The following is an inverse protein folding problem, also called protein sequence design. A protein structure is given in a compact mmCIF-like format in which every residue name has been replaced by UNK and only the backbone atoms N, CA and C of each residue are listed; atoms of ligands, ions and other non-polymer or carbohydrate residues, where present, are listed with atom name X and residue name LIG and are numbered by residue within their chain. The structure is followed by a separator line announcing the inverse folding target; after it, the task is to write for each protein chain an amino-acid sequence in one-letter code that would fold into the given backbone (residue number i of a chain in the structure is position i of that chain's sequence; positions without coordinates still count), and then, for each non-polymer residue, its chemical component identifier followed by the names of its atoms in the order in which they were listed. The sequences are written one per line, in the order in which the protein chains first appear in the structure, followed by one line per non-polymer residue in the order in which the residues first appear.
data_IF_385718404361
#
_entry.id   IF_385718404361
#
_cell.length_a   1.000
_cell.length_b   1.000
_cell.length_c   1.000
_cell.angle_alpha   90.00
_cell.angle_beta   90.00
_cell.angle_gamma   90.00
#
_symmetry.space_group_name_H-M   'P 1'
#
loop_
_entity.id
_entity.type
_entity.pdbx_description
1 polymer ?
#
# COMPACT_ATOMS: atom_id res chain seq x y z
N UNK A 1 -49.15 34.54 9.99
CA UNK A 1 -48.26 34.78 10.66
C UNK A 1 -47.34 33.26 10.91
N UNK A 2 -46.34 33.64 10.59
CA UNK A 2 -45.55 31.80 9.91
C UNK A 2 -44.94 31.19 11.18
N UNK A 3 -45.40 30.39 11.83
CA UNK A 3 -43.92 29.50 12.30
C UNK A 3 -44.21 28.15 12.14
N UNK A 4 -42.89 27.69 12.09
CA UNK A 4 -43.00 25.95 12.01
C UNK A 4 -41.39 26.32 12.21
N UNK A 5 -40.66 26.01 13.07
CA UNK A 5 -39.57 25.99 13.69
C UNK A 5 -38.73 24.55 12.97
N UNK A 6 -37.47 24.69 12.74
CA UNK A 6 -36.85 23.67 11.56
C UNK A 6 -36.35 22.75 12.52
N UNK A 7 -36.46 21.14 12.16
CA UNK A 7 -35.41 20.57 12.72
C UNK A 7 -35.08 18.75 12.12
N UNK A 8 -34.87 18.09 11.01
CA UNK A 8 -33.88 17.08 11.13
C UNK A 8 -34.77 16.00 11.54
N UNK A 9 -35.10 15.11 10.77
CA UNK A 9 -34.91 13.61 10.61
C UNK A 9 -34.30 13.39 9.88
N UNK A 10 -33.00 13.25 8.93
CA UNK A 10 -32.20 12.53 8.60
C UNK A 10 -31.82 11.07 8.97
N UNK A 11 -32.68 9.84 9.31
CA UNK A 11 -32.54 8.93 9.63
C UNK A 11 -31.66 7.87 8.53
N UNK A 12 -30.24 8.16 8.48
CA UNK A 12 -29.58 7.88 7.78
C UNK A 12 -29.36 6.63 8.96
N UNK A 13 -30.14 5.82 9.25
CA UNK A 13 -29.27 4.23 10.01
C UNK A 13 -28.57 3.50 8.91
N UNK A 14 -26.95 3.64 8.74
CA UNK A 14 -25.98 2.16 8.25
C UNK A 14 -26.63 1.30 8.97
N UNK A 15 -27.24 0.15 8.83
CA UNK A 15 -27.58 -0.40 9.06
C UNK A 15 -25.74 -1.62 9.03
N UNK A 16 -25.78 -1.66 9.71
CA UNK A 16 -24.24 -2.15 10.77
C UNK A 16 -24.98 -3.41 11.24
N UNK A 17 -25.15 -4.63 10.83
CA UNK A 17 -25.30 -5.83 10.87
C UNK A 17 -23.49 -6.21 10.89
N UNK A 18 -22.72 -6.25 12.43
CA UNK A 18 -21.61 -7.22 12.26
C UNK A 18 -21.73 -8.26 12.43
N UNK A 19 -22.36 -9.55 11.76
CA UNK A 19 -22.26 -10.91 11.75
C UNK A 19 -21.06 -11.39 11.85
N UNK A 20 -20.26 -11.20 13.57
CA UNK A 20 -19.52 -12.12 14.23
C UNK A 20 -19.90 -13.94 14.06
N UNK A 21 -18.98 -14.04 13.43
CA UNK A 21 -19.09 -15.50 13.51
C UNK A 21 -17.42 -16.16 13.38
N UNK A 22 -17.32 -17.13 14.81
CA UNK A 22 -15.88 -17.24 15.63
C UNK A 22 -15.90 -19.06 14.90
N UNK A 23 -15.85 -19.15 13.37
CA UNK A 23 -15.23 -20.18 12.94
C UNK A 23 -13.92 -19.96 11.95
N UNK A 24 -13.49 -20.40 12.00
CA UNK A 24 -11.68 -20.11 10.91
C UNK A 24 -12.35 -19.27 9.67
N UNK A 25 -12.27 -18.13 9.64
CA UNK A 25 -13.31 -17.56 8.57
C UNK A 25 -13.10 -18.23 7.34
N UNK A 26 -14.04 -17.96 5.93
CA UNK A 26 -13.35 -18.83 4.87
C UNK A 26 -12.28 -17.93 4.30
N UNK A 27 -12.48 -16.61 4.64
CA UNK A 27 -11.06 -15.55 4.16
C UNK A 27 -9.76 -15.83 4.82
N UNK A 28 -9.47 -16.35 6.09
CA UNK A 28 -8.25 -17.26 6.94
C UNK A 28 -7.86 -18.14 5.83
N UNK A 29 -8.81 -18.93 5.61
CA UNK A 29 -8.47 -20.52 4.73
C UNK A 29 -7.81 -19.71 3.48
N UNK A 30 -8.88 -18.82 2.74
CA UNK A 30 -8.39 -18.25 1.39
C UNK A 30 -6.81 -17.88 1.66
N UNK A 31 -6.97 -16.94 2.53
CA UNK A 31 -5.09 -16.12 2.97
C UNK A 31 -4.68 -16.78 3.06
N UNK A 32 -4.80 -17.94 3.62
CA UNK A 32 -3.38 -19.24 4.24
C UNK A 32 -3.02 -19.75 2.52
N UNK A 33 -4.00 -19.92 1.42
CA UNK A 33 -3.62 -20.79 0.30
C UNK A 33 -2.85 -19.50 -0.19
N UNK A 34 -2.83 -17.87 -0.36
CA UNK A 34 -1.83 -17.13 -1.05
C UNK A 34 -1.01 -17.28 -0.12
N UNK A 35 -0.20 -17.67 0.94
CA UNK A 35 0.91 -17.34 1.89
C UNK A 35 0.54 -16.38 2.89
N UNK A 36 -0.26 -15.98 2.81
CA UNK A 36 -0.67 -14.79 3.87
C UNK A 36 -1.56 -15.48 5.22
N UNK A 37 -0.56 -16.10 6.30
CA UNK A 37 -0.83 -16.61 7.70
C UNK A 37 -0.56 -15.91 8.77
N UNK A 38 -0.97 -16.32 9.78
CA UNK A 38 -0.42 -15.75 11.61
C UNK A 38 -0.98 -14.54 11.43
N UNK A 39 -0.19 -13.56 12.13
CA UNK A 39 -0.70 -12.02 12.46
C UNK A 39 -1.33 -11.47 11.33
N UNK A 40 -0.64 -11.71 10.09
CA UNK A 40 -0.68 -10.82 9.17
C UNK A 40 -1.86 -11.05 8.42
N UNK A 41 -2.81 -11.82 8.33
CA UNK A 41 -3.74 -12.56 7.81
C UNK A 41 -5.11 -12.01 9.04
N UNK A 42 -4.68 -12.28 10.21
CA UNK A 42 -5.40 -11.44 11.26
C UNK A 42 -5.84 -9.93 10.99
N UNK A 43 -4.57 -9.36 10.91
CA UNK A 43 -4.54 -7.41 10.57
C UNK A 43 -5.27 -7.59 8.95
N UNK A 44 -5.34 -8.03 8.05
CA UNK A 44 -5.67 -7.71 6.82
C UNK A 44 -7.49 -8.03 6.90
N UNK A 45 -7.61 -9.12 8.10
CA UNK A 45 -9.27 -9.08 8.02
C UNK A 45 -9.88 -8.10 9.17
N UNK A 46 -9.22 -7.75 9.83
CA UNK A 46 -9.49 -6.31 10.52
C UNK A 46 -9.46 -5.19 9.82
N UNK A 47 -8.71 -5.00 9.34
CA UNK A 47 -8.56 -3.90 8.16
C UNK A 47 -9.67 -4.11 7.19
N UNK A 48 -10.43 -4.89 6.80
CA UNK A 48 -11.28 -5.47 5.51
C UNK A 48 -12.65 -4.63 6.59
N UNK A 49 -12.80 -5.53 7.74
CA UNK A 49 -13.91 -5.38 9.04
C UNK A 49 -13.78 -3.56 8.83
N UNK A 50 -13.33 -2.99 9.27
CA UNK A 50 -12.98 -1.22 9.28
C UNK A 50 -13.94 -1.05 7.94
N UNK A 51 -13.73 -1.14 6.51
CA UNK A 51 -13.53 -0.58 5.33
C UNK A 51 -14.91 -1.81 5.15
N UNK A 52 -15.78 -2.63 5.53
CA UNK A 52 -17.22 -3.02 5.44
C UNK A 52 -17.01 -3.91 3.82
N UNK A 53 -15.24 -4.17 3.54
CA UNK A 53 -14.86 -4.77 2.45
C UNK A 53 -14.80 -6.46 2.44
N UNK A 54 -15.71 -7.49 1.09
CA UNK A 54 -15.30 -8.28 1.53
C UNK A 54 -14.46 -9.11 0.70
N UNK A 55 -13.79 -9.85 1.28
CA UNK A 55 -12.62 -10.46 1.42
C UNK A 55 -12.84 -11.85 0.20
N UNK A 56 -12.39 -11.55 -0.98
CA UNK A 56 -12.63 -12.37 -2.46
C UNK A 56 -12.01 -12.84 -2.63
N UNK A 57 -11.34 -14.14 -3.49
CA UNK A 57 -10.76 -14.89 -4.38
C UNK A 57 -10.33 -14.04 -5.32
N UNK A 58 -10.92 -13.37 -6.31
CA UNK A 58 -10.75 -12.08 -6.76
C UNK A 58 -9.97 -11.38 -6.77
N UNK A 59 -10.17 -10.67 -5.11
CA UNK A 59 -9.42 -9.42 -5.12
C UNK A 59 -7.80 -10.37 -4.47
N UNK A 60 -7.95 -11.33 -3.89
CA UNK A 60 -6.44 -11.67 -3.52
C UNK A 60 -5.28 -11.80 -5.13
N UNK A 61 -6.55 -13.06 -6.01
CA UNK A 61 -5.85 -12.91 -7.24
C UNK A 61 -5.22 -11.69 -8.00
N UNK A 62 -6.25 -10.51 -7.66
CA UNK A 62 -5.94 -9.17 -8.46
C UNK A 62 -4.67 -8.52 -7.77
N UNK A 63 -4.54 -8.68 -6.53
CA UNK A 63 -3.56 -8.63 -5.56
C UNK A 63 -2.42 -8.99 -5.92
N UNK A 64 -1.87 -10.16 -6.11
CA UNK A 64 -1.23 -11.36 -6.51
C UNK A 64 -0.89 -10.57 -8.04
N UNK A 65 -1.40 -10.75 -9.17
CA UNK A 65 -1.57 -9.62 -10.50
C UNK A 65 -0.28 -9.04 -10.07
N UNK A 66 -1.23 -8.01 -9.01
CA UNK A 66 -0.34 -6.65 -8.90
C UNK A 66 0.98 -6.73 -7.91
N UNK A 67 1.11 -7.83 -7.53
CA UNK A 67 2.74 -8.18 -6.82
C UNK A 67 3.59 -8.86 -7.46
N UNK A 68 2.86 -9.63 -9.03
CA UNK A 68 3.63 -9.64 -9.54
C UNK A 68 4.32 -8.57 -10.31
N UNK A 69 3.58 -7.56 -11.02
CA UNK A 69 4.04 -6.75 -11.81
C UNK A 69 4.60 -5.31 -10.75
N UNK A 70 4.54 -5.49 -9.43
CA UNK A 70 5.10 -4.51 -8.44
C UNK A 70 7.04 -5.36 -8.38
N UNK A 71 7.14 -6.58 -8.76
CA UNK A 71 7.81 -7.89 -8.05
C UNK A 71 8.09 -7.54 -6.75
N UNK A 72 7.25 -7.67 -6.45
CA UNK A 72 7.33 -8.04 -4.92
C UNK A 72 6.37 -9.10 -4.23
N UNK A 73 6.35 -9.62 -3.22
CA UNK A 73 5.37 -10.78 -2.55
C UNK A 73 4.11 -10.48 -2.38
N UNK A 74 2.79 -10.96 -2.29
CA UNK A 74 1.41 -10.76 -2.04
C UNK A 74 1.52 -10.20 -0.58
N UNK A 75 2.40 -11.30 0.58
CA UNK A 75 2.75 -10.55 1.69
C UNK A 75 2.86 -9.06 1.83
N UNK A 76 4.25 -8.70 1.61
CA UNK A 76 4.57 -7.31 1.71
C UNK A 76 3.48 -6.43 0.64
N UNK A 77 2.54 -6.61 -0.34
CA UNK A 77 1.37 -6.02 -0.74
C UNK A 77 0.19 -5.57 0.16
N UNK A 78 0.15 -7.12 0.88
CA UNK A 78 -0.93 -6.85 2.17
C UNK A 78 -0.29 -5.90 3.02
N UNK A 79 0.85 -5.87 3.45
CA UNK A 79 1.50 -5.14 5.11
C UNK A 79 1.24 -3.29 4.23
N UNK A 80 1.89 -3.37 3.04
CA UNK A 80 1.38 -1.52 2.52
C UNK A 80 0.05 -1.52 2.60
N UNK A 81 -0.96 -1.90 2.36
CA UNK A 81 -2.18 -2.47 2.34
C UNK A 81 -2.74 -1.80 3.85
N UNK A 82 -2.16 -2.47 4.92
CA UNK A 82 -2.41 -2.20 6.13
C UNK A 82 -1.92 -0.99 6.55
N UNK A 83 -0.50 -0.92 6.13
CA UNK A 83 0.18 0.41 6.71
C UNK A 83 -0.41 2.14 6.10
N UNK A 84 -1.00 1.74 5.01
CA UNK A 84 -1.34 2.57 4.18
C UNK A 84 -3.17 2.92 4.13
N UNK A 85 -3.12 1.87 4.76
CA UNK A 85 -4.66 1.90 5.35
C UNK A 85 -5.60 1.77 3.82
N UNK A 86 -4.86 1.33 2.93
CA UNK A 86 -5.43 0.86 1.55
C UNK A 86 -6.25 0.04 1.22
N UNK A 87 -7.19 0.20 0.60
CA UNK A 87 -8.42 -1.22 0.40
C UNK A 87 -7.71 -2.04 -1.00
N UNK A 88 -6.80 -1.93 -2.10
CA UNK A 88 -6.56 -2.48 -2.65
C UNK A 88 -4.95 -2.01 -3.34
N UNK A 89 -4.38 -2.81 -4.15
CA UNK A 89 -3.12 -2.39 -4.54
C UNK A 89 -2.89 -2.51 -5.88
N UNK A 90 -1.90 -1.68 -6.30
CA UNK A 90 -1.86 -1.35 -7.87
C UNK A 90 -0.42 -1.13 -7.94
N UNK A 91 0.56 -2.00 -8.61
CA UNK A 91 1.89 -1.79 -9.39
C UNK A 91 2.36 -0.59 -9.72
N UNK A 92 1.32 0.19 -10.68
CA UNK A 92 1.88 1.44 -11.10
C UNK A 92 1.65 2.63 -9.93
N UNK A 93 1.27 2.43 -8.47
CA UNK A 93 0.54 3.54 -7.52
C UNK A 93 2.17 3.69 -6.67
N UNK A 94 2.71 4.77 -6.05
CA UNK A 94 3.47 5.29 -5.25
C UNK A 94 3.78 4.53 -4.50
N UNK A 95 4.10 3.15 -4.03
CA UNK A 95 3.38 2.47 -3.19
C UNK A 95 5.26 1.85 -2.39
N UNK A 96 6.19 1.96 -3.18
CA UNK A 96 7.43 1.58 -2.49
C UNK A 96 7.66 3.62 -2.00
N UNK A 97 8.26 3.59 -0.92
CA UNK A 97 8.56 4.91 -0.36
C UNK A 97 9.80 5.51 -1.00
N UNK A 98 10.16 6.18 -2.22
CA UNK A 98 11.01 7.10 -2.26
C UNK A 98 12.51 7.08 -1.86
N UNK A 99 12.55 6.54 -0.56
CA UNK A 99 13.63 6.93 0.44
C UNK A 99 14.67 5.61 0.09
N UNK A 100 14.27 4.64 -0.59
CA UNK A 100 14.85 3.16 -0.75
C UNK A 100 14.94 3.02 -2.23
N UNK A 101 14.70 4.30 -3.29
CA UNK A 101 15.14 4.51 -4.93
C UNK A 101 15.97 5.13 -4.74
N UNK A 102 16.30 6.14 -3.70
CA UNK A 102 17.31 7.16 -4.09
C UNK A 102 18.69 6.59 -3.14
N UNK A 103 18.54 5.60 -2.35
CA UNK A 103 19.97 4.10 -1.92
C UNK A 103 20.48 3.98 -2.49
N UNK A 104 19.59 3.45 -3.78
CA UNK A 104 20.35 2.58 -5.20
C UNK A 104 20.58 3.30 -6.36
N UNK A 105 20.51 4.52 -6.63
CA UNK A 105 21.28 4.96 -7.55
C UNK A 105 22.39 5.59 -6.64
N UNK A 106 23.32 4.72 -7.28
CA UNK A 106 24.91 5.57 -7.18
C UNK A 106 25.18 7.06 -6.85
N UNK A 107 24.99 6.78 -5.44
CA UNK A 107 25.83 8.70 -5.23
C UNK A 107 27.71 8.05 -5.86
N UNK A 108 27.72 7.96 -7.04
CA UNK A 108 29.51 8.57 -7.40
C UNK A 108 30.05 9.14 -5.98
N UNK A 109 31.41 8.42 -5.54
CA UNK A 109 31.97 9.48 -4.63
C UNK A 109 32.40 10.54 -4.58
N UNK A 110 32.50 11.11 -4.24
CA UNK A 110 33.08 12.70 -4.47
C UNK A 110 34.23 12.57 -5.18
N UNK A 111 35.45 11.62 -5.06
CA UNK A 111 36.40 10.99 -5.73
C UNK A 111 36.02 10.40 -7.11
N UNK A 112 34.85 9.94 -7.03
CA UNK A 112 34.52 9.22 -8.66
C UNK A 112 34.03 10.54 -9.94
N UNK A 113 33.32 11.59 -8.80
CA UNK A 113 32.82 12.76 -9.63
C UNK A 113 33.98 13.65 -9.86
N UNK A 114 35.04 13.72 -9.25
CA UNK A 114 36.35 14.45 -9.13
C UNK A 114 37.53 14.05 -10.59
N UNK A 115 36.87 12.61 -10.76
CA UNK A 115 37.76 11.58 -11.86
C UNK A 115 37.10 12.07 -13.32
N UNK A 116 36.38 12.48 -13.52
CA UNK A 116 35.52 12.88 -14.70
C UNK A 116 36.45 13.75 -15.29
N UNK A 117 36.46 12.93 -16.71
CA UNK A 117 37.49 14.09 -17.79
C UNK A 117 36.60 15.27 -17.96
N UNK A 118 35.83 15.78 -17.74
CA UNK A 118 35.25 17.55 -17.54
C UNK A 118 35.81 17.96 -16.36
N UNK A 119 36.01 17.44 -15.31
CA UNK A 119 36.39 18.28 -13.88
C UNK A 119 37.92 17.93 -13.27
N UNK A 120 38.62 18.06 -14.38
CA UNK A 120 39.87 17.79 -14.57
C UNK A 120 40.64 18.97 -14.13
N UNK A 121 41.46 19.73 -12.79
CA UNK A 121 41.64 21.15 -12.44
C UNK A 121 42.12 21.62 -13.60
N UNK A 122 43.15 20.85 -14.67
CA UNK A 122 44.00 21.21 -15.95
C UNK A 122 43.52 21.71 -16.57
N UNK A 123 42.00 21.67 -17.29
CA UNK A 123 41.15 22.08 -18.01
C UNK A 123 40.76 23.83 -17.62
N UNK A 124 41.10 24.14 -16.53
CA UNK A 124 40.42 25.22 -15.85
C UNK A 124 41.90 26.38 -15.89
N UNK A 125 43.34 25.95 -16.08
CA UNK A 125 44.27 26.94 -16.50
C UNK A 125 44.00 27.13 -17.61
N UNK A 126 43.52 27.34 -19.11
CA UNK A 126 43.49 27.94 -20.15
C UNK A 126 42.08 28.83 -20.49
N UNK A 127 41.50 29.09 -19.50
CA UNK A 127 39.94 29.90 -19.43
C UNK A 127 40.63 31.54 -18.88
N UNK A 128 42.04 32.03 -18.77
CA UNK A 128 42.02 33.22 -18.49
C UNK A 128 43.31 33.62 -19.64
#
# INVERSE_FOLDING_TARGET
MKNFAPITSHSLEPVNEPKKTTQKSESEMLLERFGITGQLAKDFIAHRKTKRGAISETQLSRLQKQADKAGISICEVVEICIERNWQGFNASWDWRDEKLRTSQAQKMSFEEKNALPWNRPEDWENVL
#
